data_IF_495461510709
#
_entry.id   IF_495461510709
#
_cell.length_a   1.000
_cell.length_b   1.000
_cell.length_c   1.000
_cell.angle_alpha   90.00
_cell.angle_beta   90.00
_cell.angle_gamma   90.00
#
_symmetry.space_group_name_H-M   'P 1'
#
loop_
_entity.id
_entity.type
_entity.pdbx_description
1 polymer ?
#
# COMPACT_ATOMS: atom_id res chain seq x y z
N UNK A 1 -3.35 -3.82 -16.66
CA UNK A 1 -3.31 -2.69 -16.44
C UNK A 1 -1.58 -2.49 -16.56
N UNK A 2 -1.05 -1.92 -17.45
CA UNK A 2 0.07 -1.32 -17.54
C UNK A 2 1.08 -0.48 -16.82
N UNK A 3 2.21 -0.68 -16.60
CA UNK A 3 3.08 0.37 -15.58
C UNK A 3 3.34 1.51 -15.87
N UNK A 4 2.70 2.62 -16.40
CA UNK A 4 2.57 4.03 -17.10
C UNK A 4 0.90 4.38 -16.35
N UNK A 5 -0.05 3.66 -16.70
CA UNK A 5 -1.35 3.47 -15.49
C UNK A 5 -1.03 3.84 -13.98
N UNK A 6 -0.45 2.50 -13.62
CA UNK A 6 -0.09 2.53 -12.66
C UNK A 6 1.22 3.60 -12.26
N UNK A 7 1.60 4.53 -12.85
CA UNK A 7 2.72 5.52 -12.17
C UNK A 7 1.50 6.67 -12.27
N UNK A 8 0.96 7.02 -13.15
CA UNK A 8 0.00 7.88 -13.12
C UNK A 8 -1.12 8.04 -11.67
N UNK A 9 -2.14 6.62 -11.59
CA UNK A 9 -2.38 6.35 -10.38
C UNK A 9 -1.37 7.16 -8.92
N UNK A 10 -0.55 6.46 -8.69
CA UNK A 10 0.87 6.78 -7.95
C UNK A 10 0.68 8.04 -7.58
N UNK A 11 1.45 8.99 -8.52
CA UNK A 11 1.47 10.72 -7.99
C UNK A 11 0.09 10.90 -8.37
N UNK A 12 -1.28 10.67 -8.88
CA UNK A 12 -2.13 11.52 -8.09
C UNK A 12 -2.82 10.92 -6.79
N UNK A 13 -2.83 9.97 -6.22
CA UNK A 13 -2.23 9.36 -4.93
C UNK A 13 -1.18 10.34 -3.88
N UNK A 14 0.21 10.42 -4.55
CA UNK A 14 0.20 11.25 -2.95
C UNK A 14 -0.12 12.67 -3.61
N UNK A 15 -0.27 13.25 -4.67
CA UNK A 15 -0.90 14.79 -4.50
C UNK A 15 -2.44 15.15 -3.88
N UNK A 16 -2.88 13.56 -3.50
CA UNK A 16 -4.37 13.83 -3.50
C UNK A 16 -4.43 14.47 -1.39
N UNK A 17 -5.29 14.54 -1.10
CA UNK A 17 -5.91 14.88 0.27
C UNK A 17 -5.91 13.36 0.68
N UNK A 18 -5.65 12.13 0.39
CA UNK A 18 -6.25 11.16 1.13
C UNK A 18 -4.51 10.84 1.38
N UNK A 19 -3.59 11.19 0.72
CA UNK A 19 -2.46 10.75 1.19
C UNK A 19 -1.85 11.23 2.50
N UNK A 20 -1.77 10.25 3.25
CA UNK A 20 -1.49 11.07 4.89
C UNK A 20 -0.45 11.69 5.03
N UNK A 21 -0.60 12.88 5.46
CA UNK A 21 0.72 13.57 5.17
C UNK A 21 1.48 13.34 6.92
N UNK A 22 2.60 13.42 6.96
CA UNK A 22 3.24 12.82 8.51
C UNK A 22 3.06 14.01 9.43
N UNK A 23 1.57 13.70 10.19
CA UNK A 23 1.47 14.45 11.11
C UNK A 23 2.43 13.58 12.35
N UNK A 24 2.82 14.92 12.95
CA UNK A 24 4.66 15.11 13.27
C UNK A 24 4.45 15.19 15.07
N UNK A 25 3.66 13.56 15.74
CA UNK A 25 3.78 13.50 17.01
C UNK A 25 5.61 13.11 17.24
N UNK A 26 5.96 13.58 17.01
CA UNK A 26 7.56 13.08 16.98
C UNK A 26 8.35 12.89 18.17
N UNK A 27 8.40 13.82 18.62
CA UNK A 27 8.93 13.82 20.55
C UNK A 27 9.00 12.59 21.06
N UNK A 28 8.07 11.99 21.67
CA UNK A 28 7.98 10.38 22.05
C UNK A 28 8.45 9.14 21.31
N UNK A 29 8.36 9.25 19.86
CA UNK A 29 8.95 7.79 19.35
C UNK A 29 10.39 7.64 19.07
N UNK A 30 10.84 9.49 18.35
CA UNK A 30 12.48 9.60 18.73
C UNK A 30 13.38 8.46 19.64
N UNK A 31 12.95 8.60 20.89
CA UNK A 31 14.30 8.31 21.76
C UNK A 31 13.71 6.48 21.86
N UNK A 32 12.97 5.63 20.99
CA UNK A 32 12.56 4.52 20.85
C UNK A 32 12.65 3.55 19.74
N UNK A 33 13.88 2.93 19.38
CA UNK A 33 13.98 2.22 18.42
C UNK A 33 12.29 1.55 17.38
N UNK A 34 12.59 0.41 18.24
CA UNK A 34 11.44 -0.41 17.87
C UNK A 34 10.14 0.08 18.12
N UNK A 35 9.59 1.42 18.77
CA UNK A 35 8.35 1.88 18.01
C UNK A 35 8.76 2.86 16.27
N UNK A 36 9.94 3.45 16.57
CA UNK A 36 9.93 4.02 14.95
C UNK A 36 9.67 2.27 14.07
N UNK A 37 10.41 1.58 14.24
CA UNK A 37 10.49 0.83 13.02
C UNK A 37 8.88 0.26 13.10
N UNK A 38 8.69 -0.59 14.03
CA UNK A 38 6.48 -0.45 14.03
C UNK A 38 5.88 0.78 13.48
N UNK A 39 6.52 1.77 13.73
CA UNK A 39 5.12 2.72 13.42
C UNK A 39 5.74 3.11 11.66
N UNK A 40 7.32 3.00 11.51
CA UNK A 40 7.38 2.86 9.68
C UNK A 40 6.49 1.50 8.99
N UNK A 41 6.19 0.63 9.61
CA UNK A 41 5.60 -0.52 9.35
C UNK A 41 3.93 -0.37 8.74
N UNK A 42 3.50 0.76 9.88
CA UNK A 42 2.34 0.90 10.05
C UNK A 42 2.03 1.66 9.35
N UNK A 43 3.03 2.90 8.89
CA UNK A 43 2.52 4.05 8.07
C UNK A 43 3.04 3.53 6.52
N UNK A 44 3.78 2.44 6.26
CA UNK A 44 3.56 2.25 5.01
C UNK A 44 2.35 0.92 4.61
N UNK A 45 1.88 0.04 5.45
CA UNK A 45 0.81 -0.48 5.08
C UNK A 45 -0.45 0.37 4.85
N UNK A 46 -0.42 1.61 6.06
CA UNK A 46 -1.35 2.17 5.67
C UNK A 46 -1.34 3.15 4.13
N UNK A 47 -0.15 3.95 3.98
CA UNK A 47 -0.53 4.65 2.21
C UNK A 47 -0.43 3.04 1.18
N UNK A 48 -0.38 1.86 1.74
CA UNK A 48 -0.40 1.30 0.30
C UNK A 48 -1.90 0.42 0.31
N UNK A 49 -2.64 0.04 1.72
CA UNK A 49 -4.24 0.25 1.89
C UNK A 49 -5.02 1.17 1.30
N UNK A 50 -4.65 2.65 1.42
CA UNK A 50 -5.60 3.83 1.04
C UNK A 50 -5.16 4.25 -0.37
N UNK A 51 -3.72 3.76 -1.10
CA UNK A 51 -4.15 3.59 -2.19
C UNK A 51 -4.95 2.81 -3.32
N UNK A 52 -4.75 1.14 -2.61
CA UNK A 52 -5.40 0.07 -3.28
C UNK A 52 -6.99 0.70 -3.15
N UNK A 53 -7.40 1.36 -2.31
CA UNK A 53 -9.11 1.77 -1.67
C UNK A 53 -9.58 2.25 -3.24
N UNK A 54 -8.50 3.83 -3.05
CA UNK A 54 -8.74 4.45 -4.10
C UNK A 54 -8.85 4.26 -5.28
N UNK A 55 -8.09 3.54 -5.28
CA UNK A 55 -7.45 3.39 -7.29
C UNK A 55 -7.81 2.10 -7.60
N UNK A 56 -8.46 1.39 -6.87
CA UNK A 56 -9.25 -0.43 -7.57
C UNK A 56 -9.76 0.08 -6.92
N UNK A 57 -11.06 -1.09 -7.98
CA UNK A 57 -12.52 -1.65 -7.52
C UNK A 57 -12.30 -2.83 -7.13
N UNK A 58 -13.02 -3.29 -5.87
CA UNK A 58 -13.24 -4.17 -4.84
C UNK A 58 -11.89 -4.10 -4.08
N UNK A 59 -11.15 -3.26 -3.83
CA UNK A 59 -9.97 -3.37 -2.67
C UNK A 59 -10.66 -2.90 -1.48
N UNK A 60 -10.54 -4.84 -1.01
CA UNK A 60 -11.21 -4.77 0.78
C UNK A 60 -10.08 -6.31 0.75
N UNK A 61 -9.76 -6.44 2.44
CA UNK A 61 -9.36 -7.08 3.37
C UNK A 61 -10.00 -8.68 2.55
N UNK A 62 -8.74 -10.07 2.21
CA UNK A 62 -9.40 -11.11 2.00
C UNK A 62 -10.43 -11.81 3.27
N UNK A 63 -11.65 -12.14 2.98
CA UNK A 63 -12.42 -12.31 4.00
C UNK A 63 -12.59 -13.86 4.24
N UNK A 64 -11.36 -14.50 3.72
CA UNK A 64 -11.41 -15.92 3.92
C UNK A 64 -9.77 -15.94 5.15
N UNK A 65 -9.17 -14.75 5.43
CA UNK A 65 -7.87 -15.40 6.09
C UNK A 65 -7.63 -14.48 7.41
N UNK A 66 -8.44 -15.46 8.20
CA UNK A 66 -8.38 -14.73 9.61
C UNK A 66 -6.44 -14.70 10.17
N UNK A 67 -5.43 -14.70 9.35
CA UNK A 67 -3.94 -14.41 9.86
C UNK A 67 -3.89 -13.48 9.25
N UNK A 68 -2.28 -13.04 10.26
CA UNK A 68 -1.73 -11.35 10.20
C UNK A 68 -1.15 -11.27 8.97
N UNK A 69 -1.18 -12.20 7.85
CA UNK A 69 -0.89 -11.46 6.77
C UNK A 69 -2.37 -11.15 6.15
N UNK A 70 -2.66 -9.55 6.11
CA UNK A 70 -3.86 -9.05 5.57
C UNK A 70 -3.66 -9.07 3.53
N UNK A 71 -4.32 -9.91 3.08
CA UNK A 71 -4.33 -9.96 1.77
C UNK A 71 -5.35 -8.96 1.32
N UNK A 72 -5.37 -8.29 0.26
CA UNK A 72 -5.79 -7.33 -0.13
C UNK A 72 -6.18 -7.90 -1.27
N UNK A 73 -7.71 -8.21 -2.05
CA UNK A 73 -8.44 -8.52 -2.93
C UNK A 73 -9.06 -7.24 -3.84
N UNK A 74 -7.91 -6.83 -4.75
CA UNK A 74 -8.53 -6.27 -5.97
C UNK A 74 -8.99 -6.64 -7.58
N UNK A 75 -9.59 -5.75 -8.10
CA UNK A 75 -10.41 -6.12 -9.36
C UNK A 75 -9.12 -4.85 -10.22
N UNK A 76 -8.81 -5.89 -10.86
CA UNK A 76 -8.10 -5.30 -12.40
C UNK A 76 -8.49 -5.98 -13.79
N UNK A 77 -8.82 -5.30 -15.37
CA UNK A 77 -9.48 -5.81 -16.12
C UNK A 77 -10.81 -6.66 -15.91
N UNK A 78 -11.36 -6.52 -14.60
CA UNK A 78 -11.95 -8.12 -14.49
C UNK A 78 -11.31 -9.03 -13.98
N UNK A 79 -10.03 -9.12 -13.82
CA UNK A 79 -9.92 -10.51 -12.83
C UNK A 79 -9.62 -9.89 -11.57
N UNK A 80 -9.74 -10.51 -10.67
CA UNK A 80 -9.49 -10.26 -8.84
C UNK A 80 -8.07 -10.77 -8.83
N UNK A 81 -7.36 -10.11 -8.18
CA UNK A 81 -6.31 -10.10 -7.94
C UNK A 81 -5.73 -10.32 -6.55
N UNK A 82 -4.96 -10.85 -5.43
CA UNK A 82 -4.54 -11.11 -4.78
C UNK A 82 -3.44 -10.84 -4.15
N UNK A 83 -3.35 -9.45 -3.20
CA UNK A 83 -1.98 -9.10 -3.21
C UNK A 83 -1.61 -9.00 -1.58
N UNK A 84 -0.63 -9.43 -1.12
CA UNK A 84 -0.09 -9.81 0.14
C UNK A 84 0.69 -8.48 0.47
N UNK A 85 0.14 -7.51 1.30
CA UNK A 85 0.28 -6.19 2.04
C UNK A 85 1.33 -6.59 3.08
N UNK A 86 1.45 -6.97 3.46
CA UNK A 86 2.80 -7.21 4.24
C UNK A 86 4.31 -7.59 3.49
N UNK A 87 3.84 -7.82 2.77
CA UNK A 87 5.34 -8.50 1.27
C UNK A 87 5.36 -7.25 0.79
N UNK A 88 4.68 -6.08 0.71
CA UNK A 88 5.44 -5.25 -0.20
C UNK A 88 6.49 -4.24 0.14
N UNK A 89 6.97 -3.82 -0.66
CA UNK A 89 8.05 -3.09 -0.73
C UNK A 89 7.95 -1.65 0.12
N UNK A 90 8.60 -0.83 0.29
CA UNK A 90 8.25 0.37 0.75
C UNK A 90 7.72 1.39 -0.01
N UNK A 91 6.08 1.57 0.32
CA UNK A 91 5.28 3.02 -0.88
C UNK A 91 6.10 3.98 -1.17
N UNK A 92 6.99 4.67 -0.43
CA UNK A 92 7.84 5.56 -0.62
C UNK A 92 9.00 5.28 -1.93
N UNK A 93 9.37 4.06 -1.82
CA UNK A 93 10.38 4.07 -2.77
C UNK A 93 9.61 3.15 -4.10
N UNK A 94 9.12 3.93 -4.74
CA UNK A 94 8.01 4.12 -6.07
C UNK A 94 8.61 2.99 -6.99
N UNK A 95 9.87 3.32 -6.98
CA UNK A 95 10.17 2.14 -8.01
C UNK A 95 9.94 0.42 -8.28
N UNK A 96 10.15 0.24 -6.73
CA UNK A 96 10.22 -1.03 -5.96
C UNK A 96 8.84 -1.80 -6.04
N UNK A 97 7.85 -0.39 -5.11
CA UNK A 97 6.77 -0.50 -5.07
C UNK A 97 5.89 -0.49 -6.15
N UNK A 98 6.18 0.03 -7.52
CA UNK A 98 5.05 -0.36 -8.87
C UNK A 98 5.74 -1.34 -9.45
N UNK A 99 6.83 -1.80 -9.44
CA UNK A 99 7.32 -2.91 -9.54
C UNK A 99 7.05 -4.59 -9.29
N UNK A 100 7.06 -4.16 -7.95
CA UNK A 100 6.19 -4.81 -7.26
C UNK A 100 4.56 -5.67 -7.64
N UNK A 101 3.86 -3.84 -7.41
CA UNK A 101 2.34 -4.24 -7.71
C UNK A 101 1.82 -4.77 -8.81
N UNK A 102 3.12 -4.23 -10.20
CA UNK A 102 2.51 -4.94 -11.65
C UNK A 102 2.85 -5.96 -12.05
N UNK A 103 4.30 -6.62 -10.71
CA UNK A 103 4.14 -7.95 -11.13
C UNK A 103 3.20 -8.70 -10.25
N UNK A 104 2.49 -8.67 -9.32
CA UNK A 104 1.22 -9.41 -8.94
C UNK A 104 0.09 -9.15 -9.46
N UNK A 105 -0.01 -7.97 -10.20
CA UNK A 105 -1.14 -7.81 -11.24
C UNK A 105 -1.08 -9.06 -12.32
N UNK A 106 0.24 -8.85 -12.92
CA UNK A 106 0.51 -9.66 -14.41
C UNK A 106 0.56 -11.12 -14.00
N UNK A 107 0.58 -11.64 -12.27
CA UNK A 107 0.39 -13.23 -12.32
C UNK A 107 -1.51 -13.61 -12.63
#
# INVERSE_FOLDING_TARGET
MNINELDEKYEAFKSSQHFPEKELDQKFIKKNRQLNDLKSIMDNMLCNILFLKYFFILARPDDECSQMAKNYVILVDGKEVTLNVNQSPQFYDKENYLKWLHGEILK
#
